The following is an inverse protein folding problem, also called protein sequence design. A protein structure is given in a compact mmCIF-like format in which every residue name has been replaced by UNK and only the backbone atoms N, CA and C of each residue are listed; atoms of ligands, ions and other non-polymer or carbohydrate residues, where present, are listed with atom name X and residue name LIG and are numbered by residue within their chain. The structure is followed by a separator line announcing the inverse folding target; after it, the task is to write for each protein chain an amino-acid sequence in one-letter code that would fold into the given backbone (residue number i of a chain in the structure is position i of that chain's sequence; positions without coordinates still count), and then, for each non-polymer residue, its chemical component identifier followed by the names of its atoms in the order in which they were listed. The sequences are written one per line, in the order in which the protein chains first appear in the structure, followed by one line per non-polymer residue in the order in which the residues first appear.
data_IF_957117133654
#
_entry.id   IF_957117133654
#
_cell.length_a   1.000
_cell.length_b   1.000
_cell.length_c   1.000
_cell.angle_alpha   90.00
_cell.angle_beta   90.00
_cell.angle_gamma   90.00
#
_symmetry.space_group_name_H-M   'P 1'
#
loop_
_entity.id
_entity.type
_entity.pdbx_description
1 polymer ?
#
# COMPACT_ATOMS: atom_id res chain seq x y z
N UNK A 1 40.20 11.68 -6.63
CA UNK A 1 38.96 12.01 -4.84
C UNK A 1 37.86 10.89 -5.21
N UNK A 2 37.36 9.64 -4.23
CA UNK A 2 36.90 8.82 -4.63
C UNK A 2 35.58 9.87 -4.21
N UNK A 3 34.76 9.58 -5.21
CA UNK A 3 32.96 10.48 -5.35
C UNK A 3 32.20 9.77 -3.72
N UNK A 4 31.84 10.17 -3.25
CA UNK A 4 31.24 9.92 -2.03
C UNK A 4 29.85 9.42 -2.73
N UNK A 5 29.00 8.33 -2.04
CA UNK A 5 27.94 7.68 -2.78
C UNK A 5 27.23 6.79 -1.97
N UNK A 6 26.09 6.23 -1.90
CA UNK A 6 25.44 5.61 -1.21
C UNK A 6 24.73 4.57 -2.16
N UNK A 7 24.33 3.20 -2.06
CA UNK A 7 23.67 2.08 -2.70
C UNK A 7 22.34 2.44 -2.47
N UNK A 8 21.06 3.08 -3.27
CA UNK A 8 19.96 3.42 -2.85
C UNK A 8 19.01 2.64 -3.79
N UNK A 9 17.73 2.58 -2.93
CA UNK A 9 16.63 2.08 -3.50
C UNK A 9 15.28 2.39 -3.29
N UNK A 10 14.16 2.01 -4.31
CA UNK A 10 12.82 2.99 -3.41
C UNK A 10 12.20 1.81 -2.81
N UNK A 11 11.45 1.77 -2.07
CA UNK A 11 10.35 0.51 -1.82
C UNK A 11 8.88 1.23 -0.56
N UNK A 12 8.21 0.37 -0.59
CA UNK A 12 7.25 0.70 0.74
C UNK A 12 7.21 -0.23 2.06
N UNK A 13 7.28 -0.21 3.01
CA UNK A 13 7.36 -0.53 3.80
C UNK A 13 5.89 -1.14 4.28
N UNK A 14 6.39 -2.71 5.30
CA UNK A 14 4.99 -3.31 5.57
C UNK A 14 4.77 -2.79 6.71
N UNK A 15 3.08 -2.77 7.02
CA UNK A 15 2.60 -2.73 8.87
C UNK A 15 3.42 -3.61 9.19
N UNK A 16 3.71 -2.44 10.88
CA UNK A 16 4.11 -3.65 12.11
C UNK A 16 3.60 -4.58 11.96
N UNK A 17 2.42 -5.03 12.05
CA UNK A 17 1.53 -6.47 12.16
C UNK A 17 1.99 -7.09 10.94
N UNK A 18 1.84 -6.77 9.89
CA UNK A 18 2.29 -7.64 8.66
C UNK A 18 3.96 -8.07 8.74
N UNK A 19 4.58 -7.07 8.97
CA UNK A 19 5.92 -7.11 9.91
C UNK A 19 6.32 -8.67 10.80
N UNK A 20 5.43 -8.44 12.10
CA UNK A 20 5.29 -9.49 12.86
C UNK A 20 4.88 -10.78 12.28
N UNK A 21 3.26 -10.89 11.56
CA UNK A 21 2.93 -12.28 11.25
C UNK A 21 4.36 -12.87 10.14
N UNK A 22 5.08 -11.66 9.42
CA UNK A 22 6.15 -12.54 8.57
C UNK A 22 7.28 -12.84 9.21
N UNK A 23 7.42 -12.56 10.89
CA UNK A 23 8.48 -12.53 11.19
C UNK A 23 8.21 -13.96 12.14
N UNK A 24 7.27 -14.70 12.40
CA UNK A 24 6.91 -15.90 12.81
C UNK A 24 6.98 -16.53 12.01
N UNK A 25 6.06 -16.25 10.69
CA UNK A 25 6.46 -17.08 9.56
C UNK A 25 7.82 -17.74 9.13
N UNK A 26 9.15 -16.80 9.21
CA UNK A 26 10.24 -16.79 9.10
C UNK A 26 10.60 -18.01 10.17
N UNK A 27 10.43 -17.58 11.70
CA UNK A 27 10.86 -18.62 12.83
C UNK A 27 10.00 -19.73 12.28
N UNK A 28 9.20 -20.15 11.61
CA UNK A 28 8.78 -21.37 11.85
C UNK A 28 9.54 -22.46 10.07
N UNK A 29 9.39 -21.39 9.35
CA UNK A 29 10.26 -21.76 8.24
C UNK A 29 11.95 -22.29 8.79
N UNK A 30 12.60 -21.59 9.59
CA UNK A 30 13.88 -21.42 10.14
C UNK A 30 13.75 -22.81 10.61
N UNK A 31 12.90 -23.29 11.91
CA UNK A 31 13.08 -24.57 12.13
C UNK A 31 12.57 -25.45 11.04
N UNK A 32 11.87 -25.66 9.96
CA UNK A 32 11.96 -26.49 9.52
C UNK A 32 13.05 -26.91 7.79
N UNK A 33 13.68 -25.84 7.92
CA UNK A 33 14.89 -25.55 7.10
C UNK A 33 16.14 -25.97 7.70
N UNK A 34 16.49 -26.02 9.36
CA UNK A 34 17.43 -27.16 9.99
C UNK A 34 17.24 -28.43 9.85
N UNK A 35 15.95 -28.35 10.06
CA UNK A 35 15.47 -30.17 9.88
C UNK A 35 15.93 -30.87 8.29
N UNK A 36 15.49 -29.77 7.71
CA UNK A 36 16.23 -30.25 6.19
C UNK A 36 16.92 -29.68 5.55
N UNK A 37 18.31 -29.59 6.58
CA UNK A 37 19.59 -29.22 6.35
C UNK A 37 19.35 -28.02 5.31
N UNK A 38 19.03 -27.16 5.54
CA UNK A 38 18.79 -25.53 4.32
C UNK A 38 19.04 -24.58 5.08
N UNK A 39 20.31 -24.31 4.70
CA UNK A 39 20.91 -22.78 5.51
C UNK A 39 19.83 -21.70 4.63
N UNK A 40 19.26 -20.83 5.48
CA UNK A 40 18.21 -19.62 4.81
C UNK A 40 19.00 -18.43 5.99
N UNK A 41 19.20 -17.47 5.06
CA UNK A 41 19.48 -16.35 6.02
C UNK A 41 18.43 -15.30 6.04
N UNK A 42 18.04 -15.09 7.15
CA UNK A 42 16.58 -14.98 7.41
C UNK A 42 16.41 -12.63 7.01
N UNK A 43 15.43 -12.25 6.85
CA UNK A 43 15.90 -11.45 6.98
C UNK A 43 15.28 -10.48 8.16
N UNK A 44 16.00 -9.57 8.69
CA UNK A 44 15.41 -8.58 10.03
C UNK A 44 14.10 -8.06 9.61
N UNK A 45 13.08 -8.66 10.85
CA UNK A 45 11.43 -7.61 10.39
C UNK A 45 11.28 -6.30 10.24
N UNK A 46 12.63 -5.35 10.28
CA UNK A 46 12.06 -4.27 10.48
C UNK A 46 13.01 -3.22 9.38
N UNK A 47 13.64 -4.97 8.32
CA UNK A 47 13.34 -4.74 7.25
C UNK A 47 12.61 -5.37 6.12
N UNK A 48 11.69 -5.27 6.14
CA UNK A 48 10.50 -6.19 5.50
C UNK A 48 10.20 -5.10 4.89
N UNK A 49 9.91 -4.89 3.53
CA UNK A 49 9.46 -4.03 2.31
C UNK A 49 8.95 -5.01 1.07
N UNK A 50 8.41 -3.86 0.22
CA UNK A 50 8.04 -4.34 -0.88
C UNK A 50 9.14 -3.11 -1.99
N UNK A 51 9.82 -3.76 -2.23
CA UNK A 51 11.15 -3.06 -3.57
C UNK A 51 10.29 -2.56 -4.73
N UNK A 52 10.50 -1.18 -4.97
CA UNK A 52 9.45 -0.68 -6.20
C UNK A 52 10.90 -0.60 -7.33
N UNK A 53 12.02 0.23 -6.84
CA UNK A 53 13.03 0.21 -7.79
C UNK A 53 14.40 0.21 -7.53
N UNK A 54 15.41 -0.72 -7.65
CA UNK A 54 16.82 -0.25 -7.07
C UNK A 54 17.34 0.67 -8.11
N UNK A 55 18.15 1.64 -7.13
CA UNK A 55 19.30 2.47 -7.84
C UNK A 55 20.22 2.50 -7.76
N UNK A 56 21.06 1.44 -7.07
CA UNK A 56 22.51 1.28 -7.33
C UNK A 56 23.37 1.67 -6.46
N UNK A 57 24.29 1.97 -7.20
CA UNK A 57 25.63 2.95 -6.46
C UNK A 57 24.94 4.70 -7.05
N UNK A 58 24.07 5.27 -5.88
CA UNK A 58 24.06 6.73 -6.83
C UNK A 58 25.17 7.77 -5.79
N UNK A 59 25.70 8.46 -6.72
CA UNK A 59 26.74 9.50 -6.12
C UNK A 59 25.64 11.13 -5.38
N UNK A 60 26.29 11.31 -3.89
CA UNK A 60 26.13 11.99 -3.39
C UNK A 60 25.29 13.01 -3.97
N UNK A 61 25.88 13.91 -4.96
CA UNK A 61 25.73 15.11 -5.76
C UNK A 61 24.08 14.70 -6.18
N UNK A 62 24.03 13.74 -6.79
CA UNK A 62 23.02 13.11 -7.01
C UNK A 62 21.30 13.13 -6.59
N UNK A 63 21.62 12.77 -5.03
CA UNK A 63 20.59 12.62 -3.87
C UNK A 63 19.41 13.40 -3.95
N UNK A 64 19.71 14.88 -3.71
CA UNK A 64 18.92 15.63 -3.88
C UNK A 64 18.07 15.56 -5.07
N UNK A 65 18.38 15.29 -6.40
CA UNK A 65 17.07 15.23 -7.48
C UNK A 65 16.77 13.84 -7.59
N UNK A 66 17.42 13.09 -7.29
CA UNK A 66 16.33 11.77 -6.78
C UNK A 66 15.12 12.10 -5.65
N UNK A 67 15.61 12.62 -4.65
CA UNK A 67 14.36 12.84 -3.85
C UNK A 67 13.34 13.57 -5.08
N UNK A 68 13.41 14.50 -5.98
CA UNK A 68 13.14 15.60 -5.89
C UNK A 68 11.83 15.28 -7.23
N UNK A 69 12.51 13.72 -8.29
CA UNK A 69 12.33 12.98 -8.91
C UNK A 69 10.87 11.90 -8.31
N UNK A 70 11.24 11.33 -7.08
CA UNK A 70 10.32 10.49 -6.59
C UNK A 70 8.94 11.49 -5.88
N UNK A 71 9.45 12.66 -5.26
CA UNK A 71 8.38 13.72 -4.77
C UNK A 71 7.48 13.69 -6.06
N UNK A 72 7.86 13.94 -7.21
CA UNK A 72 6.72 14.35 -9.01
C UNK A 72 6.40 12.38 -9.08
N UNK A 73 6.92 11.67 -8.63
CA UNK A 73 6.39 10.43 -9.14
C UNK A 73 5.25 10.03 -8.16
N UNK A 74 5.02 10.62 -6.85
CA UNK A 74 4.47 10.13 -6.09
C UNK A 74 3.38 11.51 -5.71
N UNK A 75 3.47 12.38 -6.18
CA UNK A 75 2.45 13.38 -6.18
C UNK A 75 0.85 13.12 -6.60
N UNK A 76 1.02 12.10 -7.29
CA UNK A 76 -0.59 12.00 -8.08
C UNK A 76 -1.10 10.51 -7.68
N UNK A 77 -0.18 9.87 -6.39
CA UNK A 77 -0.77 8.84 -6.09
C UNK A 77 -1.82 8.42 -5.00
N UNK A 78 -2.44 7.98 -4.78
CA UNK A 78 -3.67 7.66 -3.85
C UNK A 78 -2.88 6.91 -2.80
N UNK A 79 -3.55 7.00 -1.18
CA UNK A 79 -3.60 5.86 -0.67
C UNK A 79 -4.06 4.94 -1.09
N UNK A 80 -3.43 3.49 -0.85
CA UNK A 80 -4.32 1.69 -1.19
C UNK A 80 -3.80 1.03 -0.07
N UNK A 81 -4.35 -0.24 -0.03
CA UNK A 81 -3.68 -1.37 0.61
C UNK A 81 -2.82 -2.07 -0.21
N UNK A 82 -2.00 -2.59 0.45
CA UNK A 82 -1.58 -4.06 0.21
C UNK A 82 -1.48 -4.96 0.40
N UNK A 83 -2.09 -6.56 0.43
CA UNK A 83 -2.30 -7.66 0.97
C UNK A 83 -0.68 -8.63 0.78
N UNK A 84 -0.23 -8.72 2.17
CA UNK A 84 0.83 -9.64 2.59
C UNK A 84 -0.07 -11.04 2.49
N UNK A 85 0.57 -12.21 1.31
CA UNK A 85 0.21 -13.12 1.13
C UNK A 85 0.54 -14.31 0.42
N UNK A 86 0.86 -15.60 0.83
CA UNK A 86 1.49 -16.99 -0.44
C UNK A 86 3.17 -16.40 0.15
N UNK A 87 3.80 -17.86 0.40
CA UNK A 87 4.71 -17.76 0.42
C UNK A 87 5.77 -18.34 -0.70
N UNK A 88 6.79 -17.96 -1.54
CA UNK A 88 7.01 -18.62 -2.78
C UNK A 88 9.07 -18.32 -2.45
N UNK A 89 9.65 -18.96 -3.45
CA UNK A 89 10.81 -18.36 -3.69
C UNK A 89 11.35 -18.33 -5.47
N UNK A 90 12.62 -17.70 -5.09
CA UNK A 90 12.77 -17.28 -6.60
C UNK A 90 14.42 -17.50 -7.18
N UNK A 91 14.84 -17.84 -8.24
CA UNK A 91 13.43 -18.07 -9.56
C UNK A 91 12.30 -19.41 -9.46
N UNK A 92 12.44 -20.24 -8.66
CA UNK A 92 11.49 -21.08 -8.02
C UNK A 92 11.37 -22.20 -6.94
N UNK A 93 10.61 -22.56 -6.43
CA UNK A 93 10.82 -23.41 -5.06
C UNK A 93 11.92 -24.86 -5.51
N UNK A 94 12.28 -24.79 -6.24
CA UNK A 94 13.31 -25.93 -6.35
C UNK A 94 14.72 -25.69 -6.80
N UNK A 95 14.76 -24.41 -7.30
CA UNK A 95 16.10 -23.89 -7.08
C UNK A 95 15.78 -22.24 -6.61
N UNK A 96 16.17 -21.93 -5.41
CA UNK A 96 15.44 -21.06 -4.42
C UNK A 96 16.90 -20.37 -4.56
N UNK A 97 17.14 -18.73 -4.85
CA UNK A 97 18.27 -18.37 -3.60
C UNK A 97 17.38 -16.92 -2.93
N UNK A 98 16.40 -16.60 -3.35
CA UNK A 98 14.92 -15.42 -2.19
C UNK A 98 14.05 -16.55 -1.79
N UNK A 99 13.65 -16.42 -0.59
CA UNK A 99 12.25 -16.79 -0.31
C UNK A 99 11.50 -15.44 -0.12
N UNK A 100 10.29 -15.59 -0.38
CA UNK A 100 9.46 -14.40 -0.20
C UNK A 100 8.09 -14.18 -0.14
N UNK A 101 7.37 -13.71 0.44
CA UNK A 101 5.68 -13.44 0.60
C UNK A 101 4.74 -12.74 -0.50
N UNK A 102 3.84 -12.75 -0.99
CA UNK A 102 4.13 -12.13 -2.74
C UNK A 102 2.74 -10.66 -1.72
N UNK A 103 2.39 -10.14 -2.55
CA UNK A 103 1.66 -8.47 -2.69
C UNK A 103 0.55 -8.93 -3.53
N UNK A 104 -0.13 -8.62 -3.06
CA UNK A 104 -1.89 -8.42 -3.88
C UNK A 104 -2.12 -7.20 -3.80
N UNK A 105 -2.62 -6.47 -4.65
CA UNK A 105 -3.74 -5.17 -4.73
C UNK A 105 -4.09 -4.90 -6.02
N UNK A 106 -5.43 -4.65 -5.71
CA UNK A 106 -6.43 -4.84 -6.74
C UNK A 106 -6.71 -3.57 -7.14
N UNK A 107 -6.27 -2.27 -7.01
CA UNK A 107 -6.34 -1.17 -7.70
C UNK A 107 -5.06 -0.82 -8.80
N UNK A 108 -4.49 -1.31 -8.89
CA UNK A 108 -2.93 -1.18 -9.88
C UNK A 108 -2.32 -0.03 -9.86
N UNK A 109 -2.68 0.88 -8.49
CA UNK A 109 -1.88 1.72 -7.80
C UNK A 109 -0.05 1.70 -7.70
N UNK A 110 -0.18 0.34 -7.04
CA UNK A 110 1.44 -0.30 -7.28
C UNK A 110 2.31 -0.20 -7.83
N UNK A 111 1.84 -1.01 -9.21
CA UNK A 111 1.97 -1.32 -10.31
C UNK A 111 2.36 0.26 -11.09
N UNK A 112 1.31 1.16 -11.06
CA UNK A 112 1.17 2.82 -12.11
C UNK A 112 2.30 3.58 -10.62
N UNK A 113 2.75 3.19 -9.40
CA UNK A 113 3.58 3.97 -9.04
C UNK A 113 4.94 3.30 -9.34
N UNK A 114 5.41 1.89 -9.10
CA UNK A 114 6.36 1.33 -9.83
C UNK A 114 6.76 2.30 -11.21
N UNK A 115 5.91 2.07 -11.77
CA UNK A 115 5.84 2.74 -13.68
C UNK A 115 6.78 4.20 -13.21
N UNK A 116 5.59 5.01 -12.19
CA UNK A 116 6.03 6.46 -12.63
C UNK A 116 7.44 6.57 -11.77
N UNK A 117 7.58 5.82 -10.87
CA UNK A 117 9.29 5.82 -9.87
C UNK A 117 10.22 5.73 -11.38
N UNK A 118 10.24 4.39 -12.38
CA UNK A 118 10.86 4.37 -13.38
C UNK A 118 11.13 5.31 -14.11
N UNK A 119 10.07 5.84 -14.83
CA UNK A 119 9.80 7.14 -16.12
C UNK A 119 10.40 8.59 -15.34
N UNK A 120 10.72 8.88 -13.82
CA UNK A 120 11.27 9.78 -13.55
C UNK A 120 12.24 9.56 -13.01
N UNK A 121 13.25 8.71 -12.46
CA UNK A 121 14.93 8.29 -12.19
C UNK A 121 15.21 7.73 -13.81
N UNK A 122 14.99 7.56 -14.50
CA UNK A 122 15.06 7.19 -16.19
C UNK A 122 15.75 8.93 -16.25
N UNK A 123 15.05 10.10 -16.69
CA UNK A 123 15.39 11.42 -17.03
C UNK A 123 16.80 11.88 -16.32
N UNK A 124 17.41 10.73 -15.16
CA UNK A 124 18.89 11.00 -13.85
C UNK A 124 19.60 9.70 -14.74
N UNK A 125 19.44 9.03 -15.65
CA UNK A 125 20.33 8.15 -16.12
C UNK A 125 20.12 6.70 -15.27
N UNK A 126 19.37 6.85 -14.65
CA UNK A 126 18.98 4.81 -13.91
C UNK A 126 18.41 4.18 -15.17
N UNK A 127 19.07 3.48 -15.30
CA UNK A 127 19.11 2.20 -16.16
C UNK A 127 17.04 1.60 -15.78
N UNK A 128 16.24 1.36 -16.70
CA UNK A 128 15.33 0.82 -16.33
C UNK A 128 15.04 -0.96 -16.16
N UNK A 129 14.48 -1.27 -15.15
CA UNK A 129 14.58 -3.13 -15.00
C UNK A 129 13.67 -3.45 -16.59
N UNK A 130 14.73 -4.03 -16.92
CA UNK A 130 13.84 -5.17 -17.92
C UNK A 130 12.99 -6.60 -17.76
N UNK A 131 13.06 -6.82 -16.37
CA UNK A 131 12.50 -8.12 -15.47
C UNK A 131 11.07 -7.40 -15.93
N UNK A 132 9.94 -7.93 -15.58
CA UNK A 132 8.53 -7.96 -15.10
C UNK A 132 8.53 -7.56 -13.44
N UNK A 133 8.39 -6.76 -13.04
CA UNK A 133 7.61 -6.31 -11.61
C UNK A 133 6.56 -7.69 -10.98
N UNK A 134 7.04 -7.87 -9.76
CA UNK A 134 7.00 -9.04 -9.21
C UNK A 134 6.38 -8.51 -7.70
N UNK A 135 5.93 -8.03 -7.34
CA UNK A 135 5.81 -7.42 -5.98
C UNK A 135 5.87 -8.57 -4.61
N UNK A 136 6.87 -8.34 -3.53
CA UNK A 136 6.87 -9.30 -2.91
C UNK A 136 7.82 -8.47 -1.32
N UNK A 137 7.79 -9.44 -0.63
CA UNK A 137 9.02 -8.92 0.92
C UNK A 137 9.55 -10.08 0.79
N UNK A 138 10.83 -9.67 0.30
CA UNK A 138 12.04 -11.01 0.62
C UNK A 138 12.23 -10.84 2.38
N UNK A 139 11.56 -12.41 2.83
CA UNK A 139 11.84 -12.77 3.98
C UNK A 139 13.44 -13.66 4.38
N UNK A 140 13.86 -14.32 3.21
CA UNK A 140 15.09 -14.94 2.99
C UNK A 140 15.71 -15.28 2.20
N UNK A 141 17.11 -15.11 2.14
CA UNK A 141 18.16 -15.37 1.47
C UNK A 141 19.08 -16.55 1.39
N UNK A 142 19.58 -17.22 0.33
CA UNK A 142 20.48 -18.35 0.43
C UNK A 142 21.68 -17.81 -0.42
N UNK A 143 22.80 -18.52 0.12
CA UNK A 143 23.68 -18.05 -0.12
C UNK A 143 23.93 -18.89 -1.71
N UNK A 144 23.50 -20.07 -1.55
CA UNK A 144 23.52 -20.78 -2.90
C UNK A 144 22.12 -21.17 -3.50
N UNK A 145 21.72 -21.10 -4.70
CA UNK A 145 20.41 -21.40 -5.11
C UNK A 145 20.20 -23.68 -4.46
N UNK A 146 18.64 -23.14 -4.26
CA UNK A 146 19.04 -25.00 -3.49
C UNK A 146 17.13 -25.22 -3.52
N UNK A 147 16.70 -26.43 -3.60
CA UNK A 147 15.46 -26.31 -3.33
C UNK A 147 14.96 -25.91 -1.48
N UNK A 148 14.20 -25.67 -1.89
CA UNK A 148 13.12 -24.92 -0.76
C UNK A 148 11.62 -25.64 -0.82
N UNK A 149 11.41 -26.28 -1.40
CA UNK A 149 9.81 -26.68 -1.83
C UNK A 149 8.97 -27.66 -0.34
N UNK A 150 10.05 -28.50 0.46
CA UNK A 150 9.69 -28.69 1.40
C UNK A 150 9.50 -27.92 2.55
N UNK A 151 10.65 -27.00 2.95
CA UNK A 151 10.48 -26.10 3.36
C UNK A 151 9.36 -24.83 3.55
N UNK A 152 8.76 -24.55 2.13
CA UNK A 152 8.23 -23.80 2.39
C UNK A 152 6.63 -24.33 1.46
N UNK A 153 6.48 -24.91 0.83
CA UNK A 153 4.77 -25.59 0.13
C UNK A 153 4.06 -25.69 1.43
N UNK A 154 4.84 -26.51 2.78
CA UNK A 154 3.41 -27.09 3.93
C UNK A 154 2.57 -25.92 3.87
N UNK A 155 3.13 -24.33 4.40
CA UNK A 155 2.75 -23.47 4.95
C UNK A 155 2.82 -22.34 3.71
N UNK A 156 2.93 -22.55 2.54
CA UNK A 156 2.93 -21.33 1.60
C UNK A 156 1.72 -20.87 1.68
N UNK A 157 -0.03 -21.16 1.90
CA UNK A 157 -0.72 -20.19 1.29
C UNK A 157 -1.43 -19.82 2.55
N UNK A 158 -0.40 -19.02 3.52
CA UNK A 158 -0.64 -18.17 4.62
C UNK A 158 -1.39 -16.79 4.01
N UNK A 159 -1.86 -15.82 4.70
CA UNK A 159 -1.93 -14.25 5.14
C UNK A 159 -1.19 -13.83 5.98
N UNK A 160 -0.71 -12.63 5.83
CA UNK A 160 0.43 -11.75 6.74
C UNK A 160 -0.31 -10.54 7.18
N UNK A 161 -1.56 -10.62 6.43
CA UNK A 161 -2.59 -8.99 6.66
C UNK A 161 -2.42 -8.22 5.64
N UNK A 162 -2.62 -6.84 6.05
CA UNK A 162 -3.26 -6.05 4.91
C UNK A 162 -2.19 -4.83 5.76
N UNK A 163 -1.38 -4.29 4.62
CA UNK A 163 -1.17 -3.07 5.11
C UNK A 163 -1.23 -1.86 4.34
N UNK A 164 -1.78 -0.94 4.81
CA UNK A 164 -1.96 0.71 4.46
C UNK A 164 -1.04 2.00 3.97
N UNK A 165 -0.72 1.45 2.60
CA UNK A 165 0.42 2.32 2.41
C UNK A 165 0.03 4.26 2.32
N UNK A 166 0.52 4.98 2.75
CA UNK A 166 0.43 5.90 3.16
C UNK A 166 1.87 7.26 2.23
N UNK A 167 2.95 6.35 2.27
CA UNK A 167 4.33 6.76 1.59
C UNK A 167 5.09 5.84 0.62
N UNK A 168 6.10 6.36 -0.12
CA UNK A 168 7.09 5.48 -0.32
C UNK A 168 8.64 6.51 0.13
N UNK A 169 9.61 5.08 0.31
CA UNK A 169 10.21 5.35 1.31
C UNK A 169 12.21 5.41 0.02
N UNK A 170 12.75 6.15 -0.27
CA UNK A 170 14.50 5.85 -0.45
C UNK A 170 14.86 5.34 0.56
N UNK A 171 15.97 4.60 0.10
CA UNK A 171 16.47 3.59 1.64
C UNK A 171 18.10 3.40 1.15
N UNK A 172 18.61 3.36 1.63
CA UNK A 172 19.68 3.37 1.68
C UNK A 172 20.53 2.03 2.35
N UNK A 173 21.49 1.31 1.43
CA UNK A 173 21.70 -0.47 1.37
C UNK A 173 23.00 -0.17 1.78
N UNK A 174 23.67 -0.36 2.99
CA UNK A 174 24.72 -0.57 3.41
C UNK A 174 25.41 -2.37 3.35
N UNK A 175 26.31 -2.89 2.79
CA UNK A 175 26.49 -4.23 3.09
C UNK A 175 27.76 -4.41 3.89
N UNK A 176 27.01 -5.23 4.74
CA UNK A 176 27.69 -5.38 5.81
C UNK A 176 28.18 -7.30 5.97
N UNK A 177 29.06 -7.66 6.80
CA UNK A 177 29.43 -8.87 6.87
C UNK A 177 28.13 -10.03 6.83
N UNK A 178 27.51 -9.47 8.06
CA UNK A 178 26.10 -9.88 8.68
C UNK A 178 25.08 -10.29 7.51
N UNK A 179 25.24 -8.84 6.58
CA UNK A 179 24.33 -8.63 5.58
C UNK A 179 23.95 -7.34 5.41
N UNK A 180 23.19 -6.79 4.00
CA UNK A 180 22.47 -5.78 4.20
C UNK A 180 21.63 -4.98 4.59
N UNK A 181 21.68 -4.20 5.70
CA UNK A 181 21.41 -3.25 7.00
C UNK A 181 20.66 -2.28 5.62
N UNK A 182 19.26 -1.96 6.17
CA UNK A 182 18.78 -0.51 5.14
C UNK A 182 18.60 0.69 6.16
N UNK A 183 18.42 1.48 5.73
CA UNK A 183 18.48 2.88 6.51
C UNK A 183 17.69 3.39 5.56
N UNK A 184 16.68 4.26 6.76
CA UNK A 184 15.79 5.23 5.94
C UNK A 184 16.28 6.90 5.89
N UNK A 185 16.51 6.88 4.47
CA UNK A 185 17.32 8.35 4.05
C UNK A 185 15.72 9.56 4.21
N UNK A 186 14.82 8.67 3.17
CA UNK A 186 13.42 9.89 3.10
C UNK A 186 12.25 9.09 2.56
N UNK A 187 11.53 9.95 3.63
CA UNK A 187 10.20 9.43 3.24
C UNK A 187 9.55 10.31 2.68
N UNK A 188 8.28 9.56 1.64
CA UNK A 188 7.85 10.81 0.68
C UNK A 188 6.42 10.05 0.60
N UNK A 189 5.05 10.81 1.67
CA UNK A 189 3.94 10.98 1.60
C UNK A 189 3.30 11.08 0.39
N UNK A 190 2.08 10.30 0.34
CA UNK A 190 1.01 10.07 -0.55
C UNK A 190 -0.06 11.47 0.24
N UNK A 191 -0.44 11.93 -0.94
CA UNK A 191 -1.37 13.39 -0.69
C UNK A 191 -2.37 12.31 -0.31
N UNK A 192 -3.51 13.04 0.50
CA UNK A 192 -4.67 12.77 0.60
C UNK A 192 -5.26 13.22 -0.15
N UNK A 193 -6.46 12.14 -1.40
CA UNK A 193 -7.53 12.88 -2.48
C UNK A 193 -7.82 14.09 -1.48
N UNK A 194 -8.09 14.76 -2.20
CA UNK A 194 -8.77 16.33 -1.35
C UNK A 194 -10.28 15.49 -1.43
N UNK A 195 -10.75 15.02 -0.86
CA UNK A 195 -12.39 15.22 -1.33
C UNK A 195 -13.32 16.28 -1.62
N UNK A 196 -13.35 15.79 -2.87
CA UNK A 196 -14.38 16.79 -3.54
C UNK A 196 -15.80 17.22 -2.83
N UNK A 197 -15.50 17.60 -1.40
CA UNK A 197 -16.96 18.20 -1.23
C UNK A 197 -17.30 19.63 -0.24
N UNK A 198 -16.58 20.38 -2.06
CA UNK A 198 -16.58 22.13 -2.31
C UNK A 198 -18.05 21.87 -3.52
N UNK A 199 -18.56 21.11 -3.40
CA UNK A 199 -20.18 21.39 -4.27
C UNK A 199 -20.65 22.66 -3.68
N UNK A 200 -20.32 23.40 -4.34
CA UNK A 200 -21.34 24.68 -3.95
C UNK A 200 -23.09 24.66 -3.71
N UNK A 201 -22.90 24.56 -2.79
CA UNK A 201 -24.05 24.90 -2.46
C UNK A 201 -24.93 26.25 -2.57
N UNK A 202 -24.91 26.54 -4.20
CA UNK A 202 -25.67 27.53 -4.21
C UNK A 202 -26.75 27.61 -3.34
N UNK A 203 -27.82 27.70 -2.34
CA UNK A 203 -28.52 27.98 -1.67
C UNK A 203 -28.82 29.28 -2.51
N UNK A 204 -29.86 29.68 -3.54
CA UNK A 204 -30.32 31.06 -3.77
C UNK A 204 -31.29 30.70 -2.20
N UNK A 205 -31.05 31.84 -1.38
CA UNK A 205 -31.80 32.79 -0.68
C UNK A 205 -32.18 34.06 -1.56
N UNK A 206 -33.61 33.72 -1.52
CA UNK A 206 -34.99 34.38 -2.43
C UNK A 206 -34.65 35.83 -0.94
N UNK A 207 -33.90 36.61 -1.63
CA UNK A 207 -34.63 38.09 -0.68
C UNK A 207 -36.31 38.62 -0.53
N UNK A 208 -36.57 38.41 0.70
CA UNK A 208 -37.62 38.98 1.33
C UNK A 208 -37.95 40.20 1.22
N UNK A 209 -38.18 41.20 -0.15
CA UNK A 209 -38.84 42.56 -0.09
C UNK A 209 -40.30 42.80 0.99
N UNK A 210 -40.09 43.23 2.26
CA UNK A 210 -40.82 43.94 2.64
C UNK A 210 -41.10 45.73 1.70
N UNK A 211 -42.88 45.42 1.08
CA UNK A 211 -43.47 46.74 0.46
C UNK A 211 -44.64 46.33 1.30
N UNK A 212 -45.00 47.66 2.05
CA UNK A 212 -45.98 47.62 3.05
C UNK A 212 -47.10 48.62 1.86
N UNK A 213 -48.32 47.82 1.81
CA UNK A 213 -49.38 48.80 1.46
C UNK A 213 -50.73 48.28 0.88
N UNK A 214 -51.43 48.32 2.17
CA UNK A 214 -53.14 48.61 2.76
C UNK A 214 -54.40 47.91 2.13
N UNK A 215 -54.83 47.45 2.93
CA UNK A 215 -56.50 47.54 3.23
C UNK A 215 -57.90 46.30 2.07
N UNK A 216 -57.57 45.94 3.27
CA UNK A 216 -59.69 45.66 3.22
C UNK A 216 -60.25 44.17 1.97
N UNK A 217 -61.52 43.67 1.95
CA UNK A 217 -62.60 43.62 2.93
C UNK A 217 -63.10 42.20 3.38
N UNK A 218 -63.70 41.76 4.16
CA UNK A 218 -65.16 41.02 4.62
C UNK A 218 -65.03 39.57 3.83
N UNK A 219 -65.67 38.49 3.68
CA UNK A 219 -66.42 38.14 5.12
C UNK A 219 -66.81 36.32 5.02
N UNK A 220 -67.16 35.53 6.09
CA UNK A 220 -67.72 34.36 6.01
C UNK A 220 -67.36 33.68 5.42
N UNK A 221 -67.85 31.72 5.80
CA UNK A 221 -68.38 31.55 6.91
C UNK A 221 -67.72 29.99 7.01
N UNK A 222 -67.73 29.30 8.43
CA UNK A 222 -68.43 28.52 8.63
C UNK A 222 -68.15 26.72 8.24
N UNK A 223 -68.29 25.94 9.18
CA UNK A 223 -68.08 24.46 9.71
C UNK A 223 -67.36 23.36 9.54
N UNK A 224 -67.17 22.80 10.75
CA UNK A 224 -67.32 21.94 11.77
C UNK A 224 -66.43 20.67 11.42
N UNK A 225 -65.34 20.14 11.98
CA UNK A 225 -66.05 18.51 13.02
C UNK A 225 -65.54 17.61 12.00
N UNK A 226 -65.31 16.77 12.43
CA UNK A 226 -64.62 15.85 13.23
C UNK A 226 -63.62 14.99 13.34
N UNK A 227 -62.72 14.32 14.24
CA UNK A 227 -62.41 12.71 14.56
C UNK A 227 -61.54 12.04 13.65
N UNK A 228 -60.68 11.63 14.04
CA UNK A 228 -59.57 10.03 14.15
C UNK A 228 -60.05 9.12 13.40
N UNK A 229 -59.27 7.90 12.82
CA UNK A 229 -58.64 7.37 13.55
C UNK A 229 -57.96 6.48 12.63
N UNK A 230 -56.21 5.49 13.24
CA UNK A 230 -56.24 4.39 13.19
C UNK A 230 -55.99 3.58 11.83
N UNK A 231 -54.65 2.99 11.71
CA UNK A 231 -54.96 1.59 10.91
C UNK A 231 -54.04 1.37 9.85
N UNK A 232 -52.80 1.13 10.82
CA UNK A 232 -51.75 -0.17 10.23
C UNK A 232 -52.07 -1.24 10.72
N UNK A 233 -52.04 -2.21 9.04
CA UNK A 233 -52.12 -3.34 9.31
C UNK A 233 -50.19 -3.95 8.76
N UNK A 234 -49.58 -4.50 9.61
CA UNK A 234 -48.93 -5.93 9.32
C UNK A 234 -49.48 -7.24 8.55
N UNK A 235 -48.60 -7.97 7.54
CA UNK A 235 -48.79 -9.48 7.97
C UNK A 235 -48.01 -9.66 6.55
N UNK A 236 -46.95 -10.85 6.53
CA UNK A 236 -46.45 -11.99 6.83
C UNK A 236 -46.09 -12.50 6.82
N UNK A 237 -45.05 -13.82 6.62
CA UNK A 237 -44.71 -15.02 6.76
C UNK A 237 -44.00 -14.89 4.94
N UNK A 238 -43.37 -16.37 4.39
CA UNK A 238 -43.42 -17.55 5.11
C UNK A 238 -41.83 -17.71 4.98
N UNK A 239 -41.13 -18.04 5.64
CA UNK A 239 -39.97 -19.37 5.70
C UNK A 239 -40.39 -20.65 4.59
N UNK A 240 -39.53 -21.49 3.79
CA UNK A 240 -39.48 -22.34 3.82
C UNK A 240 -38.15 -23.25 2.87
N UNK A 241 -37.41 -23.76 3.71
CA UNK A 241 -36.41 -24.96 3.58
C UNK A 241 -34.91 -24.65 2.95
#
# INVERSE_FOLDING_TARGET
MSEAGKRLFVGIRVSVGTANALAGAAETLARRARDGGVEIRWVAPVSYHVTLKFLGWTHEATIGAVIDALEAAAAGTPRFTLRCARLGGFPSLEKASVVWAGIEEQSGALDALAKRIEINVARLGFEAEKRAFHPHVTIGRLRETRPVREVVLPVSEQMFGDTRVDALTLFESETKSSGSVYSELRRIDFKTPRSGLESEVQRQTPAVQLDATTRSNESAAVGTDTETDDGWPRGHHHDDL
#
